data_IF_312113886219
#
_entry.id   IF_312113886219
#
_cell.length_a   1.000
_cell.length_b   1.000
_cell.length_c   1.000
_cell.angle_alpha   90.00
_cell.angle_beta   90.00
_cell.angle_gamma   90.00
#
_symmetry.space_group_name_H-M   'P 1'
#
loop_
_entity.id
_entity.type
_entity.pdbx_description
1 polymer ?
#
# COMPACT_ATOMS: atom_id res chain seq x y z
N UNK A 1 5.11 -4.99 -34.39
CA UNK A 1 5.57 -4.70 -33.08
C UNK A 1 6.03 -6.82 -32.49
N UNK A 2 6.64 -6.66 -31.99
CA UNK A 2 6.75 -8.44 -31.96
C UNK A 2 5.61 -8.55 -30.60
N UNK A 3 4.99 -9.27 -31.32
CA UNK A 3 3.61 -9.36 -30.74
C UNK A 3 3.56 -10.96 -29.48
N UNK A 4 4.61 -11.70 -29.83
CA UNK A 4 4.93 -12.91 -28.51
C UNK A 4 5.49 -12.04 -27.74
N UNK A 5 6.69 -11.10 -27.76
CA UNK A 5 7.10 -10.73 -26.69
C UNK A 5 6.26 -9.51 -26.14
N UNK A 6 5.80 -9.03 -26.64
CA UNK A 6 4.79 -8.08 -25.77
C UNK A 6 3.71 -8.91 -25.18
N UNK A 7 2.92 -10.02 -25.73
CA UNK A 7 1.96 -10.80 -24.70
C UNK A 7 2.83 -11.41 -23.61
N UNK A 8 4.13 -11.86 -23.91
CA UNK A 8 4.97 -12.24 -22.48
C UNK A 8 4.99 -10.90 -21.59
N UNK A 9 5.58 -10.12 -21.95
CA UNK A 9 5.77 -8.85 -20.83
C UNK A 9 4.18 -8.28 -20.24
N UNK A 10 3.15 -8.39 -21.58
CA UNK A 10 1.74 -8.14 -20.73
C UNK A 10 1.52 -9.35 -19.76
N UNK A 11 1.41 -10.83 -20.10
CA UNK A 11 0.92 -11.86 -19.05
C UNK A 11 1.72 -11.40 -17.37
N UNK A 12 3.20 -11.07 -17.99
CA UNK A 12 4.20 -11.04 -16.85
C UNK A 12 3.60 -9.97 -15.62
N UNK A 13 3.00 -9.18 -16.20
CA UNK A 13 2.29 -7.61 -15.98
C UNK A 13 1.45 -8.00 -15.36
N UNK A 14 0.88 -8.99 -15.92
CA UNK A 14 -0.88 -8.92 -15.62
C UNK A 14 -0.79 -10.13 -14.17
N UNK A 15 0.16 -10.72 -14.20
CA UNK A 15 0.48 -12.17 -12.87
C UNK A 15 0.92 -11.00 -11.80
N UNK A 16 1.36 -10.26 -11.82
CA UNK A 16 2.06 -9.05 -10.73
C UNK A 16 1.52 -7.93 -10.76
N UNK A 17 -0.21 -8.08 -10.42
CA UNK A 17 -0.85 -6.78 -10.49
C UNK A 17 -0.01 -5.82 -9.74
N UNK A 18 0.03 -4.54 -10.77
CA UNK A 18 0.26 -3.40 -10.90
C UNK A 18 1.95 -3.86 -10.74
N UNK A 19 2.51 -4.20 -11.05
CA UNK A 19 4.03 -4.48 -11.18
C UNK A 19 4.46 -3.51 -11.21
N UNK A 20 4.48 -2.48 -12.31
CA UNK A 20 5.40 -1.45 -12.03
C UNK A 20 5.53 0.13 -11.02
N UNK A 21 3.76 0.02 -10.82
CA UNK A 21 3.87 1.26 -9.84
C UNK A 21 4.17 0.40 -8.22
N UNK A 22 4.05 -0.82 -8.21
CA UNK A 22 4.56 -1.48 -7.07
C UNK A 22 5.86 -1.15 -6.67
N UNK A 23 6.45 -1.66 -8.02
CA UNK A 23 7.98 -1.21 -7.69
C UNK A 23 8.60 0.63 -7.45
N UNK A 24 7.76 1.32 -7.59
CA UNK A 24 7.87 2.39 -7.61
C UNK A 24 7.61 3.07 -6.12
N UNK A 25 6.30 2.11 -5.90
CA UNK A 25 6.02 2.54 -4.30
C UNK A 25 7.03 1.86 -3.14
N UNK A 26 7.03 0.61 -3.32
CA UNK A 26 8.41 0.49 -2.87
C UNK A 26 9.38 1.17 -2.44
N UNK A 27 9.82 1.43 -3.68
CA UNK A 27 11.78 2.28 -3.53
C UNK A 27 10.84 3.60 -2.68
N UNK A 28 9.77 3.95 -2.84
CA UNK A 28 9.66 5.34 -2.16
C UNK A 28 9.52 5.00 -0.60
N UNK A 29 9.35 3.90 -0.07
CA UNK A 29 9.18 3.63 1.37
C UNK A 29 10.43 2.97 1.47
N UNK A 30 11.66 2.79 0.86
CA UNK A 30 12.75 2.70 1.02
C UNK A 30 13.22 3.64 1.41
N UNK A 31 13.02 4.27 0.16
CA UNK A 31 13.88 5.96 0.63
C UNK A 31 13.27 6.71 1.65
N UNK A 32 12.19 6.22 2.24
CA UNK A 32 11.93 7.60 3.32
C UNK A 32 12.64 6.93 4.50
N UNK A 33 12.11 5.34 4.43
CA UNK A 33 13.13 4.77 5.40
C UNK A 33 14.38 5.00 5.85
N UNK A 34 15.24 4.91 4.74
CA UNK A 34 16.65 4.86 4.56
C UNK A 34 16.74 6.80 5.19
N UNK A 35 15.76 7.80 5.11
CA UNK A 35 15.98 9.33 5.27
C UNK A 35 16.11 9.19 7.14
N UNK A 36 15.25 8.68 7.43
CA UNK A 36 14.61 8.49 8.59
C UNK A 36 14.68 7.85 9.74
N UNK A 37 15.21 6.71 9.11
CA UNK A 37 15.31 5.16 9.87
C UNK A 37 13.90 4.84 11.07
N UNK A 38 13.83 4.06 11.79
CA UNK A 38 12.43 3.45 12.99
C UNK A 38 12.91 4.47 13.94
N UNK A 39 11.81 4.03 14.36
CA UNK A 39 11.58 4.88 15.62
C UNK A 39 10.24 6.17 16.27
N UNK A 40 10.23 6.44 14.69
CA UNK A 40 8.83 7.87 15.05
C UNK A 40 8.05 7.29 14.75
N UNK A 41 6.65 8.22 14.91
CA UNK A 41 5.14 8.11 15.18
C UNK A 41 4.73 7.50 13.12
N UNK A 42 3.47 6.35 13.08
CA UNK A 42 3.28 6.36 12.24
C UNK A 42 2.84 7.74 11.16
N UNK A 43 2.19 8.64 11.43
CA UNK A 43 1.57 9.93 11.22
C UNK A 43 2.78 10.68 10.29
N UNK A 44 4.24 10.38 10.97
CA UNK A 44 5.33 10.92 10.23
C UNK A 44 5.79 10.12 9.20
N UNK A 45 5.79 8.74 8.87
CA UNK A 45 6.16 8.25 8.06
C UNK A 45 5.07 8.35 6.74
N UNK A 46 3.91 8.63 7.63
CA UNK A 46 2.61 8.66 6.33
C UNK A 46 3.17 10.45 5.61
N UNK A 47 3.15 11.16 6.55
CA UNK A 47 3.67 12.51 5.81
C UNK A 47 4.62 12.01 4.72
N UNK A 48 5.55 11.35 5.31
CA UNK A 48 6.82 11.49 4.32
C UNK A 48 7.32 10.65 3.14
N UNK A 49 6.18 9.89 2.98
CA UNK A 49 5.52 8.70 1.84
C UNK A 49 4.96 9.31 1.14
N UNK A 50 3.67 10.23 1.55
CA UNK A 50 3.20 11.34 0.08
C UNK A 50 3.65 12.43 -0.18
N UNK A 51 5.03 12.51 0.70
CA UNK A 51 5.79 13.85 0.17
C UNK A 51 6.66 13.12 -0.83
N UNK A 52 7.36 11.28 -0.80
CA UNK A 52 7.92 11.09 -1.87
C UNK A 52 7.18 10.66 -3.02
N UNK A 53 6.20 10.09 -2.92
CA UNK A 53 5.26 9.78 -3.93
C UNK A 53 4.87 10.86 -4.76
N UNK A 54 4.71 12.42 -4.08
CA UNK A 54 4.76 13.62 -4.54
C UNK A 54 5.47 13.77 -5.12
N UNK A 55 6.99 13.94 -4.81
CA UNK A 55 8.61 13.93 -6.17
C UNK A 55 8.13 13.07 -7.08
N UNK A 56 7.98 11.81 -6.72
CA UNK A 56 7.97 11.13 -7.61
C UNK A 56 6.80 11.13 -8.52
N UNK A 57 6.16 12.16 -8.59
CA UNK A 57 4.94 12.18 -9.67
C UNK A 57 4.10 11.19 -9.87
N UNK A 58 4.10 10.48 -8.55
CA UNK A 58 2.94 9.83 -8.29
C UNK A 58 1.63 10.11 -7.89
N UNK A 59 0.18 9.67 -8.32
CA UNK A 59 -1.29 10.10 -7.78
C UNK A 59 -1.15 9.63 -6.73
N UNK A 60 -1.62 10.10 -5.25
CA UNK A 60 -1.98 9.09 -4.03
C UNK A 60 -3.38 10.16 -3.70
N UNK A 61 -4.19 9.84 -2.71
CA UNK A 61 -5.26 10.09 -1.85
C UNK A 61 -4.55 9.58 -0.44
N UNK A 62 -4.91 10.83 0.63
CA UNK A 62 -4.35 10.48 2.14
C UNK A 62 -5.87 10.35 2.39
N UNK A 63 -5.79 9.39 3.82
CA UNK A 63 -6.66 8.83 4.42
C UNK A 63 -8.47 8.91 3.65
N UNK A 64 -8.37 7.73 2.74
CA UNK A 64 -9.83 7.81 2.31
C UNK A 64 -10.40 7.04 3.28
N UNK A 65 -11.81 7.49 3.24
CA UNK A 65 -13.16 6.98 3.89
C UNK A 65 -13.62 5.94 2.81
N UNK A 66 -13.70 4.36 3.93
CA UNK A 66 -14.40 3.69 3.41
C UNK A 66 -15.43 3.20 4.26
N UNK A 67 -16.69 2.98 3.80
CA UNK A 67 -17.96 2.51 4.49
C UNK A 67 -17.79 0.69 5.00
N UNK A 68 -18.55 0.34 5.85
CA UNK A 68 -18.40 -1.22 6.16
C UNK A 68 -20.11 -0.95 5.45
N UNK A 69 -20.42 -1.91 4.98
CA UNK A 69 -21.40 -2.58 4.42
C UNK A 69 -21.64 -4.06 5.17
N UNK A 70 -23.09 -3.48 5.67
CA UNK A 70 -23.82 -4.41 6.64
C UNK A 70 -25.23 -4.93 5.90
N UNK A 71 -25.28 -6.21 5.56
CA UNK A 71 -26.92 -6.16 5.20
C UNK A 71 -27.13 -5.18 3.82
N UNK A 72 -26.30 -5.06 3.34
CA UNK A 72 -26.38 -4.54 1.72
C UNK A 72 -26.55 -2.89 2.02
N UNK A 73 -26.39 -2.52 3.88
CA UNK A 73 -26.28 -1.06 3.48
C UNK A 73 -24.90 -0.38 4.10
N UNK A 74 -24.34 0.60 3.44
CA UNK A 74 -23.32 0.96 3.63
C UNK A 74 -23.23 2.48 4.92
N UNK A 75 -22.25 1.93 6.22
CA UNK A 75 -22.45 2.26 7.33
C UNK A 75 -21.29 2.95 7.20
N UNK A 76 -20.64 4.15 7.47
CA UNK A 76 -20.20 5.12 8.53
C UNK A 76 -19.68 4.97 9.39
N UNK A 77 -18.42 3.66 9.43
CA UNK A 77 -18.00 3.47 10.96
C UNK A 77 -16.31 3.96 11.06
N UNK A 78 -16.16 4.87 10.36
CA UNK A 78 -14.78 5.85 10.67
C UNK A 78 -13.51 4.52 10.38
N UNK A 79 -13.94 4.10 9.34
CA UNK A 79 -12.18 3.24 9.20
C UNK A 79 -11.84 4.35 7.44
N UNK A 80 -10.34 4.50 7.63
CA UNK A 80 -9.80 5.17 6.89
C UNK A 80 -8.81 3.94 5.97
N UNK A 81 -8.37 4.31 4.66
CA UNK A 81 -7.45 3.49 3.93
C UNK A 81 -6.14 4.92 4.25
N UNK A 82 -5.20 4.26 4.92
CA UNK A 82 -3.88 5.87 5.28
C UNK A 82 -3.59 6.29 3.85
N UNK A 83 -3.05 5.66 2.75
CA UNK A 83 -2.86 5.92 1.37
C UNK A 83 -3.52 5.64 0.42
N UNK A 84 -3.88 5.89 -0.80
CA UNK A 84 -4.73 4.90 -1.98
C UNK A 84 -3.58 5.43 -2.82
N UNK A 85 -2.75 4.83 -3.63
CA UNK A 85 -2.21 5.37 -4.66
C UNK A 85 -2.60 4.99 -6.19
N UNK A 86 -2.97 5.74 -6.94
CA UNK A 86 -3.25 5.95 -8.49
C UNK A 86 -4.62 5.22 -8.41
N UNK A 87 -4.92 5.25 -7.43
CA UNK A 87 -6.41 4.73 -6.77
C UNK A 87 -6.63 3.17 -7.36
N UNK A 88 -5.34 2.72 -7.11
CA UNK A 88 -5.20 1.12 -7.54
C UNK A 88 -4.64 0.38 -6.31
N UNK A 89 -3.62 0.92 -5.28
CA UNK A 89 -2.79 -0.02 -4.46
C UNK A 89 -2.78 0.96 -2.86
N UNK A 90 -3.64 -0.10 -2.29
CA UNK A 90 -3.53 0.56 -0.70
C UNK A 90 -2.58 0.61 -0.07
N UNK A 91 -2.08 1.19 0.82
CA UNK A 91 -1.34 1.55 1.67
C UNK A 91 -1.49 1.29 2.93
N UNK A 92 -1.02 0.80 3.64
CA UNK A 92 -1.36 0.68 5.29
C UNK A 92 -0.40 0.99 6.36
N UNK A 93 0.21 1.82 6.61
CA UNK A 93 1.58 1.88 7.33
C UNK A 93 1.28 2.04 8.88
N UNK A 94 2.69 1.22 9.18
CA UNK A 94 2.59 0.51 10.68
C UNK A 94 3.82 0.71 11.07
N UNK A 95 4.04 1.60 12.55
CA UNK A 95 5.50 1.29 13.35
C UNK A 95 5.62 0.57 14.86
N UNK A 96 5.39 -0.79 14.28
CA UNK A 96 4.77 -1.69 15.09
C UNK A 96 6.30 -2.61 15.82
N UNK A 97 6.13 -3.13 16.81
CA UNK A 97 7.43 -4.23 17.35
C UNK A 97 7.75 -5.18 16.14
N UNK A 98 6.24 -5.87 15.66
CA UNK A 98 5.71 -7.10 14.56
C UNK A 98 4.46 -6.48 13.90
N UNK A 99 4.49 -7.05 12.90
CA UNK A 99 3.67 -7.36 12.12
C UNK A 99 2.86 -8.27 12.71
N UNK A 100 1.38 -8.37 12.97
CA UNK A 100 0.52 -9.42 13.56
C UNK A 100 -0.71 -9.96 12.60
N UNK A 101 -1.10 -11.00 12.63
CA UNK A 101 -2.04 -11.60 12.11
C UNK A 101 -3.13 -10.86 11.74
N UNK A 102 -3.95 -10.43 12.59
CA UNK A 102 -4.69 -9.02 12.76
C UNK A 102 -4.57 -7.75 11.52
N UNK A 103 -3.11 -7.41 11.59
CA UNK A 103 -3.21 -6.47 10.74
C UNK A 103 -3.20 -7.22 9.21
N UNK A 104 -2.69 -8.14 9.03
CA UNK A 104 -2.61 -8.65 7.78
C UNK A 104 -4.38 -9.08 7.28
N UNK A 105 -5.08 -9.14 8.01
CA UNK A 105 -6.38 -9.65 8.35
C UNK A 105 -7.32 -8.39 7.63
N UNK A 106 -6.58 -6.98 8.51
CA UNK A 106 -7.48 -5.89 8.07
C UNK A 106 -7.38 -5.56 6.98
N UNK A 107 -6.23 -5.13 6.19
CA UNK A 107 -5.44 -5.21 5.50
C UNK A 107 -6.73 -5.68 3.80
N UNK A 108 -6.45 -7.07 4.30
CA UNK A 108 -7.78 -7.94 3.25
C UNK A 108 -8.86 -7.42 3.15
N UNK A 109 -9.05 -7.01 4.34
CA UNK A 109 -10.70 -6.64 5.00
C UNK A 109 -10.83 -5.63 4.18
N UNK A 110 -9.88 -4.18 4.48
CA UNK A 110 -9.72 -2.74 3.57
C UNK A 110 -9.82 -2.96 2.17
N UNK A 111 -9.17 -4.00 1.41
CA UNK A 111 -9.00 -4.42 0.49
C UNK A 111 -11.14 -4.26 -0.46
N UNK A 112 -11.01 -5.84 -0.02
CA UNK A 112 -12.43 -6.07 0.13
C UNK A 112 -13.10 -5.33 0.08
N UNK A 113 -13.51 -4.23 1.20
CA UNK A 113 -14.47 -2.91 1.37
C UNK A 113 -14.37 -1.82 0.24
N UNK A 114 -13.15 -1.71 0.03
CA UNK A 114 -13.10 -0.40 -1.17
C UNK A 114 -12.64 -1.04 -2.56
N UNK A 115 -12.96 -2.26 -2.80
CA UNK A 115 -12.88 -2.95 -4.21
C UNK A 115 -11.55 -3.01 -5.26
N UNK A 116 -10.37 -2.90 -3.97
CA UNK A 116 -9.30 -3.06 -4.76
C UNK A 116 -8.12 -4.39 -4.43
N UNK A 117 -7.40 -4.34 -4.96
CA UNK A 117 -6.67 -6.24 -5.46
C UNK A 117 -5.52 -5.79 -4.78
N UNK A 118 -4.81 -5.02 -4.25
CA UNK A 118 -3.33 -4.88 -3.95
C UNK A 118 -3.59 -3.93 -3.17
N UNK A 119 -2.80 -4.61 -1.82
CA UNK A 119 -2.36 -3.49 -0.96
C UNK A 119 -1.05 -4.01 -0.38
N UNK A 120 -0.47 -2.93 0.71
CA UNK A 120 0.44 -3.25 0.94
C UNK A 120 0.66 -2.63 2.78
N UNK A 121 1.39 -4.01 3.14
CA UNK A 121 1.80 -3.77 5.09
C UNK A 121 2.67 -2.79 4.82
N UNK A 122 3.28 -1.61 5.41
CA UNK A 122 4.67 -1.00 5.35
C UNK A 122 4.93 -0.75 7.04
N UNK A 123 5.65 -1.71 7.56
CA UNK A 123 6.35 -0.82 8.78
C UNK A 123 7.18 -0.90 8.90
N UNK A 124 7.71 0.64 9.45
CA UNK A 124 8.85 1.38 9.18
C UNK A 124 9.83 1.31 10.69
N UNK A 125 8.60 0.54 11.64
CA UNK A 125 9.53 -0.12 12.92
C UNK A 125 10.74 -1.09 12.29
N UNK A 126 11.72 -0.80 11.47
CA UNK A 126 11.94 -2.13 11.53
C UNK A 126 13.75 -1.64 11.17
N UNK A 127 14.90 -2.65 11.09
CA UNK A 127 16.25 -2.01 11.03
C UNK A 127 16.37 -1.72 9.33
N UNK A 128 15.81 -2.92 8.66
CA UNK A 128 15.85 -2.73 7.00
C UNK A 128 14.24 -3.17 6.56
N UNK A 129 14.20 -1.73 5.91
CA UNK A 129 12.71 -1.42 4.91
C UNK A 129 11.99 -2.93 4.76
N UNK A 130 12.87 -3.46 3.91
CA UNK A 130 12.80 -4.81 3.03
C UNK A 130 11.76 -5.84 3.69
N UNK A 131 12.44 -5.73 5.13
CA UNK A 131 11.44 -6.45 6.05
C UNK A 131 10.29 -6.68 6.45
N UNK A 132 10.02 -5.05 6.47
CA UNK A 132 8.61 -4.34 6.96
C UNK A 132 7.41 -4.52 5.50
N UNK A 133 7.88 -4.67 4.56
CA UNK A 133 6.97 -4.59 3.46
C UNK A 133 6.24 -5.95 3.06
N UNK A 134 4.95 -6.46 3.19
CA UNK A 134 3.72 -7.06 3.08
C UNK A 134 2.93 -7.06 2.09
N UNK A 135 3.19 -7.32 1.39
CA UNK A 135 2.09 -7.19 -0.46
C UNK A 135 0.78 -8.64 0.26
N UNK A 136 0.03 -7.89 -0.07
CA UNK A 136 -1.21 -8.85 -0.13
C UNK A 136 -2.21 -8.68 -1.44
N UNK A 137 -3.33 -9.57 -1.90
CA UNK A 137 -3.87 -9.36 -3.30
C UNK A 137 -5.12 -10.30 -3.13
N UNK A 138 -5.96 -9.48 -3.35
CA UNK A 138 -7.51 -10.22 -3.15
C UNK A 138 -7.86 -10.53 -4.08
#
# INVERSE_FOLDING_TARGET
MATGFGTKLVLESSNLIEGTLTKEIIGAAIEVHRQLGPGLLESAYEICMCHELFERRIGFQRQVEIPVFYKGVALDCGYKLDILVEDKVVLELKAVEAILPVHEAQLLTYLKLSKKRVGFLMNFHVSRMTAGIKRKVL
#
